data_IF_175087097761
#
_entry.id   IF_175087097761
#
_cell.length_a   1.000
_cell.length_b   1.000
_cell.length_c   1.000
_cell.angle_alpha   90.00
_cell.angle_beta   90.00
_cell.angle_gamma   90.00
#
_symmetry.space_group_name_H-M   'P 1'
#
loop_
_entity.id
_entity.type
_entity.pdbx_description
1 polymer ?
#
# COMPACT_ATOMS: atom_id res chain seq x y z
N UNK A 1 53.67 -71.71 9.21
CA UNK A 1 53.31 -71.26 7.67
C UNK A 1 52.08 -70.53 7.88
N UNK A 2 52.19 -69.47 7.65
CA UNK A 2 51.24 -67.96 7.99
C UNK A 2 51.29 -67.61 6.42
N UNK A 3 50.56 -67.34 5.94
CA UNK A 3 49.79 -67.17 4.43
C UNK A 3 49.01 -65.50 4.66
N UNK A 4 49.79 -65.32 3.83
CA UNK A 4 49.59 -63.65 4.02
C UNK A 4 48.94 -63.20 2.57
N UNK A 5 47.75 -62.66 2.36
CA UNK A 5 46.64 -62.05 1.64
C UNK A 5 46.80 -60.66 1.64
N UNK A 6 47.28 -60.45 0.08
CA UNK A 6 47.41 -58.79 0.12
C UNK A 6 45.79 -58.36 0.07
N UNK A 7 45.60 -57.40 0.86
CA UNK A 7 44.13 -56.57 0.05
C UNK A 7 44.14 -55.39 -0.72
N UNK A 8 43.81 -56.10 -2.09
CA UNK A 8 43.77 -55.03 -3.07
C UNK A 8 42.57 -53.82 -2.70
N UNK A 9 43.01 -52.50 -2.53
CA UNK A 9 42.21 -51.29 -2.01
C UNK A 9 41.95 -50.30 -3.28
N UNK A 10 40.42 -50.69 -3.69
CA UNK A 10 39.84 -50.00 -4.65
C UNK A 10 39.63 -48.48 -4.68
N UNK A 11 40.97 -47.64 -5.06
CA UNK A 11 40.50 -46.21 -4.82
C UNK A 11 39.59 -45.66 -5.44
N UNK A 12 38.33 -45.55 -5.56
CA UNK A 12 37.06 -44.61 -5.84
C UNK A 12 37.71 -43.56 -5.94
N UNK A 13 37.77 -42.86 -7.12
CA UNK A 13 38.09 -41.31 -7.33
C UNK A 13 37.03 -40.66 -7.90
N UNK A 14 36.24 -40.40 -6.51
CA UNK A 14 34.91 -39.17 -6.43
C UNK A 14 35.38 -38.16 -7.72
N UNK A 15 34.83 -38.25 -8.66
CA UNK A 15 34.72 -37.19 -9.41
C UNK A 15 33.92 -35.84 -8.79
N UNK A 16 34.41 -35.03 -7.97
CA UNK A 16 33.59 -33.66 -7.38
C UNK A 16 33.41 -33.04 -8.68
N UNK A 17 32.07 -33.11 -9.40
CA UNK A 17 31.97 -32.22 -10.12
C UNK A 17 31.20 -31.04 -9.58
N UNK A 18 32.30 -30.03 -10.02
CA UNK A 18 32.58 -28.49 -9.54
C UNK A 18 30.88 -28.22 -10.09
N UNK A 19 29.54 -27.87 -10.16
CA UNK A 19 28.76 -27.11 -10.64
C UNK A 19 29.51 -25.64 -10.41
N UNK A 20 30.32 -25.14 -11.55
CA UNK A 20 30.09 -24.01 -11.37
C UNK A 20 28.75 -23.31 -11.92
N UNK A 21 28.23 -22.33 -10.81
CA UNK A 21 27.18 -21.62 -10.79
C UNK A 21 27.08 -20.62 -11.99
N UNK A 22 26.42 -21.17 -12.71
CA UNK A 22 27.01 -19.55 -14.21
C UNK A 22 26.44 -18.66 -13.44
N UNK A 23 26.75 -17.40 -14.25
CA UNK A 23 26.69 -16.02 -13.71
C UNK A 23 25.01 -15.89 -14.03
N UNK A 24 24.12 -16.16 -13.50
CA UNK A 24 22.64 -15.78 -14.14
C UNK A 24 22.02 -14.38 -14.40
N UNK A 25 21.11 -13.90 -14.32
CA UNK A 25 20.84 -12.89 -14.67
C UNK A 25 20.61 -12.02 -13.28
N UNK A 26 20.77 -10.40 -13.55
CA UNK A 26 20.84 -9.48 -12.24
C UNK A 26 20.16 -8.47 -13.42
N UNK A 27 19.10 -7.84 -12.42
CA UNK A 27 18.16 -6.85 -13.45
C UNK A 27 17.77 -6.00 -12.35
N UNK A 28 17.78 -4.40 -12.43
CA UNK A 28 17.54 -3.07 -12.08
C UNK A 28 16.53 -2.88 -11.95
N UNK A 29 15.48 -2.61 -10.99
CA UNK A 29 14.21 -2.17 -10.89
C UNK A 29 14.08 -0.61 -10.70
N UNK A 30 15.67 0.37 -10.69
CA UNK A 30 15.22 1.43 -10.28
C UNK A 30 14.51 2.44 -11.50
N UNK A 31 13.64 3.40 -11.09
CA UNK A 31 13.21 3.90 -12.13
C UNK A 31 13.91 4.82 -13.10
N UNK A 32 13.41 4.50 -14.28
CA UNK A 32 14.41 5.49 -15.64
C UNK A 32 15.92 4.72 -15.55
N UNK A 33 16.62 4.52 -14.92
CA UNK A 33 17.94 3.99 -14.77
C UNK A 33 18.42 2.68 -14.80
N UNK A 34 17.36 1.79 -14.32
CA UNK A 34 17.25 0.41 -14.17
C UNK A 34 16.88 0.17 -15.70
N UNK A 35 17.04 -1.62 -15.36
CA UNK A 35 16.63 -2.61 -16.65
C UNK A 35 14.85 -2.12 -16.99
N UNK A 36 14.10 -2.19 -15.61
CA UNK A 36 12.90 -2.28 -16.19
C UNK A 36 12.10 -0.78 -16.52
N UNK A 37 12.04 -0.93 -18.00
CA UNK A 37 12.08 0.17 -18.29
C UNK A 37 9.95 0.25 -19.14
N UNK A 38 9.52 1.51 -19.09
CA UNK A 38 8.39 1.69 -18.91
C UNK A 38 7.67 1.48 -20.35
N UNK A 39 6.63 1.26 -21.15
CA UNK A 39 5.34 0.57 -19.60
C UNK A 39 5.75 -0.74 -18.94
N UNK A 40 6.02 -0.59 -17.89
CA UNK A 40 6.44 -2.03 -16.89
C UNK A 40 5.72 -3.00 -16.84
N UNK A 41 6.11 -3.92 -17.17
CA UNK A 41 5.23 -5.02 -16.83
C UNK A 41 5.17 -5.21 -15.31
N UNK A 42 4.21 -6.49 -14.78
CA UNK A 42 4.23 -7.13 -13.58
C UNK A 42 5.49 -8.18 -13.04
N UNK A 43 6.66 -8.55 -12.58
CA UNK A 43 7.19 -9.49 -12.21
C UNK A 43 6.69 -10.58 -10.97
N UNK A 44 6.81 -11.69 -11.90
CA UNK A 44 5.64 -12.46 -10.89
C UNK A 44 6.95 -13.49 -10.43
N UNK A 45 6.86 -14.10 -9.19
CA UNK A 45 7.26 -15.77 -9.54
C UNK A 45 6.24 -17.04 -8.98
N UNK A 46 6.33 -17.73 -10.08
CA UNK A 46 5.33 -18.96 -9.19
C UNK A 46 6.32 -19.72 -7.73
N UNK A 47 5.44 -19.98 -7.09
CA UNK A 47 5.65 -20.42 -5.99
C UNK A 47 5.63 -22.44 -6.39
N UNK A 48 6.31 -23.36 -5.34
CA UNK A 48 5.73 -24.56 -5.45
C UNK A 48 4.32 -25.08 -5.81
N UNK A 49 3.43 -24.43 -5.11
CA UNK A 49 1.79 -24.65 -5.59
C UNK A 49 1.22 -24.24 -7.02
N UNK A 50 2.39 -23.52 -7.79
CA UNK A 50 2.07 -22.82 -8.85
C UNK A 50 1.04 -21.29 -8.91
N UNK A 51 1.60 -21.30 -7.84
CA UNK A 51 0.61 -19.73 -7.18
C UNK A 51 1.38 -18.26 -7.84
N UNK A 52 0.81 -17.03 -8.21
CA UNK A 52 2.03 -15.98 -8.74
C UNK A 52 2.19 -15.12 -7.39
N UNK A 53 3.14 -15.16 -7.33
CA UNK A 53 3.21 -14.17 -5.98
C UNK A 53 4.06 -12.60 -6.88
N UNK A 54 4.52 -11.46 -6.48
CA UNK A 54 5.12 -10.48 -6.75
C UNK A 54 6.34 -10.80 -6.44
N UNK A 55 7.24 -10.50 -7.15
CA UNK A 55 9.00 -10.56 -6.99
C UNK A 55 9.60 -9.69 -6.99
N UNK A 56 9.95 -9.32 -5.17
CA UNK A 56 10.50 -8.33 -4.77
C UNK A 56 11.73 -8.09 -5.31
N UNK A 57 12.77 -7.58 -5.41
CA UNK A 57 14.14 -7.25 -5.57
C UNK A 57 15.06 -7.72 -4.22
N UNK A 58 16.28 -8.60 -4.59
CA UNK A 58 17.28 -9.23 -3.40
C UNK A 58 17.75 -8.25 -2.20
N UNK A 59 18.05 -6.70 -3.04
CA UNK A 59 18.68 -5.78 -2.20
C UNK A 59 17.67 -4.74 -2.03
N UNK A 60 18.57 -3.55 -1.07
CA UNK A 60 17.82 -2.36 -1.18
C UNK A 60 18.08 -1.32 -2.38
N UNK A 61 19.23 -1.71 -3.37
CA UNK A 61 19.41 -1.17 -4.31
C UNK A 61 18.58 -1.09 -5.58
N UNK A 62 17.97 -2.70 -5.66
CA UNK A 62 16.41 -2.91 -6.43
C UNK A 62 17.44 -3.73 -7.61
N UNK A 63 18.12 -4.70 -6.99
CA UNK A 63 18.26 -5.54 -7.84
C UNK A 63 17.36 -6.83 -7.70
N UNK A 64 17.31 -7.62 -8.65
CA UNK A 64 16.50 -9.04 -8.79
C UNK A 64 17.40 -9.70 -9.69
N UNK A 65 17.95 -11.22 -8.90
CA UNK A 65 18.65 -11.69 -9.66
C UNK A 65 18.03 -12.89 -9.79
N UNK A 66 18.07 -13.53 -11.31
CA UNK A 66 17.57 -14.82 -11.31
C UNK A 66 18.69 -15.59 -11.85
N UNK A 67 18.30 -17.25 -11.43
CA UNK A 67 19.75 -17.89 -11.63
C UNK A 67 19.82 -18.43 -12.90
N UNK A 68 20.83 -18.83 -13.55
CA UNK A 68 20.92 -19.27 -14.82
C UNK A 68 20.06 -20.48 -15.49
N UNK A 69 19.29 -20.17 -16.45
CA UNK A 69 18.16 -21.03 -16.20
C UNK A 69 17.18 -21.17 -15.90
N UNK A 70 16.95 -20.10 -14.62
CA UNK A 70 15.87 -19.58 -14.28
C UNK A 70 15.06 -18.82 -15.04
N UNK A 71 13.55 -18.27 -14.07
CA UNK A 71 12.27 -17.89 -15.03
C UNK A 71 12.02 -16.95 -13.86
N UNK A 72 11.49 -16.19 -14.40
CA UNK A 72 10.54 -14.91 -14.49
C UNK A 72 9.32 -14.79 -15.00
N UNK A 73 8.37 -14.70 -14.28
CA UNK A 73 6.70 -14.45 -15.23
C UNK A 73 6.31 -12.86 -15.63
N UNK A 74 6.26 -12.22 -16.36
CA UNK A 74 5.89 -11.15 -16.94
C UNK A 74 4.40 -11.35 -17.42
N UNK A 75 3.91 -9.78 -17.01
CA UNK A 75 2.47 -9.89 -17.38
C UNK A 75 2.11 -8.54 -17.76
N UNK A 76 1.52 -8.01 -18.23
CA UNK A 76 1.00 -7.17 -19.03
C UNK A 76 -1.01 -6.45 -18.82
N UNK A 77 -1.08 -6.59 -17.40
CA UNK A 77 -2.66 -6.31 -17.28
C UNK A 77 -3.42 -5.50 -18.08
N UNK A 78 -4.43 -6.34 -18.39
CA UNK A 78 -5.51 -5.49 -19.03
C UNK A 78 -5.67 -5.56 -20.71
N UNK A 79 -7.24 -5.25 -21.34
CA UNK A 79 -6.97 -5.42 -22.55
C UNK A 79 -6.35 -4.40 -23.92
N UNK A 80 -6.08 -5.31 -24.62
CA UNK A 80 -4.96 -5.21 -25.82
C UNK A 80 -3.48 -4.72 -25.42
N UNK A 81 -3.68 -5.29 -23.87
CA UNK A 81 -1.87 -4.83 -22.99
C UNK A 81 -0.72 -6.18 -23.53
N UNK A 82 -0.05 -6.00 -24.04
CA UNK A 82 1.03 -6.91 -24.43
C UNK A 82 2.17 -6.69 -24.16
N UNK A 83 3.28 -7.73 -24.25
CA UNK A 83 5.14 -7.77 -24.08
C UNK A 83 5.17 -7.34 -25.58
N UNK A 84 5.86 -6.39 -25.91
CA UNK A 84 6.39 -6.20 -27.13
C UNK A 84 5.84 -5.65 -28.43
N UNK A 85 5.29 -6.85 -28.39
CA UNK A 85 3.85 -7.20 -29.79
C UNK A 85 2.89 -8.37 -29.34
N UNK A 86 2.46 -7.99 -30.14
CA UNK A 86 0.92 -8.87 -29.89
C UNK A 86 1.33 -10.70 -29.98
N UNK A 87 1.92 -10.92 -30.69
CA UNK A 87 2.69 -12.43 -31.02
C UNK A 87 3.37 -13.00 -29.84
N UNK A 88 3.71 -12.14 -28.79
CA UNK A 88 4.14 -12.48 -27.64
C UNK A 88 3.02 -12.92 -26.42
N UNK A 89 2.09 -11.97 -26.82
CA UNK A 89 0.72 -12.18 -25.57
C UNK A 89 1.21 -10.97 -24.75
N UNK A 90 -0.29 -11.39 -23.69
CA UNK A 90 0.11 -10.30 -22.50
C UNK A 90 0.92 -11.06 -21.50
N UNK A 91 1.36 -12.29 -21.83
CA UNK A 91 1.97 -13.04 -20.71
C UNK A 91 2.98 -13.52 -21.07
N UNK A 92 3.94 -13.97 -20.37
CA UNK A 92 5.55 -14.96 -20.71
C UNK A 92 6.30 -14.41 -19.94
N UNK A 93 6.38 -16.37 -19.95
CA UNK A 93 7.71 -16.60 -19.21
C UNK A 93 9.37 -16.31 -19.93
N UNK A 94 9.85 -15.46 -19.09
CA UNK A 94 11.67 -15.33 -19.81
C UNK A 94 12.26 -15.82 -18.86
N UNK A 95 13.14 -16.77 -19.07
CA UNK A 95 14.04 -17.41 -19.05
C UNK A 95 15.67 -17.07 -19.38
N UNK A 96 16.15 -16.97 -17.85
CA UNK A 96 17.36 -16.03 -17.58
C UNK A 96 18.82 -17.03 -18.69
N UNK A 97 19.06 -16.13 -19.55
CA UNK A 97 20.29 -16.72 -20.07
C UNK A 97 21.59 -16.33 -19.67
N UNK A 98 21.69 -14.86 -19.54
CA UNK A 98 22.79 -14.37 -18.94
C UNK A 98 23.06 -12.66 -18.52
N UNK A 99 23.69 -12.27 -17.85
CA UNK A 99 23.54 -10.98 -17.62
C UNK A 99 22.11 -10.03 -17.61
N UNK A 100 21.45 -9.30 -18.76
CA UNK A 100 20.80 -8.84 -18.84
C UNK A 100 19.71 -10.02 -20.06
N UNK A 101 20.16 -10.49 -20.61
CA UNK A 101 19.36 -11.37 -21.81
C UNK A 101 18.73 -12.33 -21.27
N UNK A 102 16.95 -13.09 -21.55
CA UNK A 102 16.24 -13.67 -21.43
C UNK A 102 15.95 -14.06 -22.84
N UNK A 103 15.45 -15.34 -22.64
CA UNK A 103 14.78 -16.18 -23.82
C UNK A 103 13.19 -16.37 -23.59
N UNK A 104 12.29 -15.55 -24.76
CA UNK A 104 11.29 -15.39 -24.03
C UNK A 104 10.28 -16.26 -25.55
N UNK A 105 9.63 -17.04 -25.36
CA UNK A 105 9.03 -17.70 -27.03
C UNK A 105 10.37 -18.42 -27.77
N UNK A 106 12.09 -18.83 -26.72
CA UNK A 106 13.05 -19.14 -27.76
C UNK A 106 13.39 -17.80 -28.43
N UNK A 107 13.21 -16.95 -28.74
CA UNK A 107 13.80 -15.63 -28.84
C UNK A 107 14.77 -14.95 -27.99
N UNK A 108 16.06 -14.23 -28.12
CA UNK A 108 16.66 -13.83 -27.34
C UNK A 108 16.25 -12.17 -27.01
N UNK A 109 16.07 -12.02 -26.07
CA UNK A 109 15.88 -10.30 -25.72
C UNK A 109 16.75 -9.82 -24.49
N UNK A 110 17.10 -8.52 -24.71
CA UNK A 110 17.40 -7.75 -23.17
C UNK A 110 16.62 -7.48 -22.56
N UNK A 111 16.31 -7.85 -21.24
CA UNK A 111 15.08 -7.52 -20.61
C UNK A 111 14.46 -6.07 -20.38
N UNK A 112 15.50 -4.84 -21.27
CA UNK A 112 15.24 -3.39 -21.44
C UNK A 112 13.79 -3.22 -22.45
N UNK A 113 13.99 -3.98 -23.07
CA UNK A 113 13.22 -4.35 -23.55
C UNK A 113 11.91 -5.15 -24.13
N UNK A 114 11.67 -5.89 -23.12
CA UNK A 114 10.48 -6.79 -22.65
C UNK A 114 9.15 -5.32 -21.68
N UNK A 115 8.92 -4.19 -22.54
CA UNK A 115 8.17 -3.66 -21.59
C UNK A 115 6.30 -4.11 -22.28
N UNK A 116 5.44 -3.52 -21.24
CA UNK A 116 4.22 -3.45 -22.10
C UNK A 116 3.89 -2.65 -22.88
N UNK A 117 2.94 -2.50 -23.99
CA UNK A 117 2.44 -1.94 -24.82
C UNK A 117 1.78 -0.42 -23.92
N UNK A 118 0.95 -0.47 -22.76
CA UNK A 118 0.41 0.37 -21.88
C UNK A 118 0.84 0.35 -20.46
N UNK A 119 0.46 1.33 -19.66
CA UNK A 119 0.62 0.84 -17.99
C UNK A 119 -0.76 -0.05 -17.77
N UNK A 120 0.26 -1.22 -16.58
CA UNK A 120 -0.60 -2.54 -16.17
C UNK A 120 -1.77 -1.73 -15.74
N UNK A 121 -2.82 -2.37 -16.04
CA UNK A 121 -4.17 -1.91 -15.68
C UNK A 121 -4.67 -2.24 -14.10
N UNK A 122 -4.62 -2.08 -13.57
CA UNK A 122 -5.79 -2.06 -11.91
C UNK A 122 -7.09 -2.42 -12.15
N UNK A 123 -7.49 -3.09 -11.25
CA UNK A 123 -8.81 -3.01 -10.71
C UNK A 123 -9.43 -3.00 -9.34
N UNK A 124 -10.48 -3.11 -9.15
CA UNK A 124 -11.04 -3.45 -7.76
C UNK A 124 -12.39 -4.05 -8.19
N UNK A 125 -12.74 -5.10 -6.98
CA UNK A 125 -13.97 -5.73 -7.35
C UNK A 125 -14.41 -6.59 -5.75
N UNK A 126 -15.65 -6.59 -5.48
CA UNK A 126 -16.19 -7.05 -4.61
C UNK A 126 -15.47 -8.46 -4.17
N UNK A 127 -14.64 -8.87 -2.75
CA UNK A 127 -14.32 -9.92 -2.92
C UNK A 127 -15.41 -10.97 -2.10
N UNK A 128 -16.20 -12.00 -3.00
CA UNK A 128 -16.97 -12.98 -2.39
C UNK A 128 -18.17 -12.61 -0.80
N UNK A 129 -18.50 -13.56 -0.36
CA UNK A 129 -19.98 -13.62 0.36
C UNK A 129 -19.62 -13.06 1.36
N UNK A 130 -18.70 -13.13 2.32
CA UNK A 130 -18.81 -12.55 3.73
C UNK A 130 -18.77 -11.28 4.44
N UNK A 131 -19.28 -10.69 5.10
CA UNK A 131 -19.41 -9.59 5.06
C UNK A 131 -18.14 -9.13 6.21
N UNK A 132 -17.51 -8.12 5.73
CA UNK A 132 -16.32 -7.21 7.22
C UNK A 132 -17.03 -6.36 8.25
N UNK A 133 -16.71 -6.86 9.14
CA UNK A 133 -16.74 -5.73 10.64
C UNK A 133 -18.96 -6.02 10.62
N UNK A 134 -19.18 -7.34 10.39
CA UNK A 134 -20.68 -8.29 10.49
C UNK A 134 -21.30 -7.23 9.65
N UNK A 135 -21.31 -6.35 8.36
CA UNK A 135 -22.30 -6.13 7.75
C UNK A 135 -21.98 -5.22 6.62
N UNK A 136 -20.31 -4.77 6.11
CA UNK A 136 -20.46 -4.36 5.58
C UNK A 136 -19.64 -5.07 4.05
N UNK A 137 -19.27 -4.84 3.56
CA UNK A 137 -18.36 -5.56 2.08
C UNK A 137 -17.29 -5.13 1.87
N UNK A 138 -16.61 -6.77 1.39
CA UNK A 138 -15.07 -6.97 1.61
C UNK A 138 -14.63 -6.74 -0.40
N UNK A 139 -13.70 -5.79 -0.62
CA UNK A 139 -13.00 -5.71 -1.85
C UNK A 139 -11.52 -5.68 -1.79
N UNK A 140 -11.01 -5.88 -3.10
CA UNK A 140 -9.53 -6.35 -3.25
C UNK A 140 -9.64 -4.72 -4.44
N UNK A 141 -8.26 -4.42 -4.41
CA UNK A 141 -7.39 -3.77 -5.25
C UNK A 141 -6.24 -4.43 -6.05
N UNK A 142 -6.30 -4.54 -7.57
CA UNK A 142 -5.02 -5.66 -7.99
C UNK A 142 -5.07 -5.62 -9.28
N UNK A 143 -4.22 -6.43 -9.97
CA UNK A 143 -4.43 -6.81 -11.28
C UNK A 143 -4.26 -8.31 -11.56
N UNK A 144 -5.49 -8.62 -12.73
CA UNK A 144 -5.83 -9.40 -13.39
C UNK A 144 -4.59 -10.52 -14.16
N UNK A 145 -4.54 -11.82 -13.97
CA UNK A 145 -3.65 -12.54 -15.19
C UNK A 145 -4.12 -13.37 -15.64
N UNK A 146 -4.57 -13.86 -16.86
CA UNK A 146 -4.94 -15.33 -17.30
C UNK A 146 -5.32 -16.02 -15.92
N UNK A 147 -4.38 -16.29 -15.35
CA UNK A 147 -4.64 -17.56 -14.06
C UNK A 147 -5.03 -16.67 -13.14
N UNK A 148 -4.46 -16.23 -12.85
CA UNK A 148 -4.45 -15.18 -10.82
C UNK A 148 -5.05 -13.91 -10.71
N UNK A 149 -5.93 -13.32 -9.67
CA UNK A 149 -5.51 -12.30 -9.51
C UNK A 149 -4.58 -11.81 -8.16
N UNK A 150 -3.54 -10.78 -8.76
CA UNK A 150 -2.54 -10.26 -8.00
C UNK A 150 -2.78 -9.07 -6.88
N UNK A 151 -4.03 -9.59 -6.00
CA UNK A 151 -4.23 -8.49 -4.79
C UNK A 151 -3.25 -7.76 -4.12
N UNK A 152 -3.11 -6.14 -4.06
CA UNK A 152 -2.32 -5.27 -3.68
C UNK A 152 -2.92 -4.67 -2.47
N UNK A 153 -4.49 -4.29 -2.13
CA UNK A 153 -4.92 -4.08 -1.15
C UNK A 153 -6.16 -4.89 -1.15
N UNK A 154 -6.95 -4.85 -0.07
CA UNK A 154 -7.97 -5.52 0.68
C UNK A 154 -8.58 -4.31 1.47
N UNK A 155 -9.79 -4.18 1.37
CA UNK A 155 -10.95 -2.97 2.12
C UNK A 155 -12.28 -3.37 2.27
N UNK A 156 -12.29 -3.18 3.81
CA UNK A 156 -13.85 -3.21 4.35
C UNK A 156 -14.87 -1.88 3.95
N UNK A 157 -15.72 -1.91 3.33
CA UNK A 157 -16.34 -0.73 2.79
C UNK A 157 -18.03 -0.99 3.36
N UNK A 158 -18.37 0.54 3.56
CA UNK A 158 -19.81 0.34 3.68
C UNK A 158 -20.43 1.33 2.35
N UNK A 159 -21.43 0.66 1.33
CA UNK A 159 -21.67 1.08 0.14
C UNK A 159 -23.03 2.09 0.54
N UNK A 160 -23.50 2.44 1.45
CA UNK A 160 -24.04 3.17 1.71
C UNK A 160 -23.94 4.64 2.22
N UNK A 161 -23.03 4.42 2.92
CA UNK A 161 -21.97 6.02 3.24
C UNK A 161 -20.90 6.16 2.38
N UNK A 162 -20.63 5.11 1.67
CA UNK A 162 -19.01 5.24 0.56
C UNK A 162 -17.82 5.34 1.45
N UNK A 163 -18.12 5.18 3.14
CA UNK A 163 -16.77 5.15 3.95
C UNK A 163 -15.94 3.49 3.79
N UNK A 164 -14.50 3.83 3.18
CA UNK A 164 -13.69 2.94 3.78
C UNK A 164 -13.24 2.79 5.20
N UNK A 165 -13.77 1.66 5.82
CA UNK A 165 -13.13 1.70 7.53
C UNK A 165 -12.28 1.23 7.13
N UNK A 166 -11.60 0.27 7.00
CA UNK A 166 -10.34 -0.08 7.41
C UNK A 166 -9.48 -0.83 5.74
N UNK A 167 -8.62 -0.68 5.49
CA UNK A 167 -7.46 -1.24 4.16
C UNK A 167 -6.32 -2.60 5.13
N UNK A 168 -5.86 -3.15 4.31
CA UNK A 168 -4.90 -4.15 4.51
C UNK A 168 -4.09 -4.03 3.37
N UNK A 169 -2.88 -4.12 3.21
CA UNK A 169 -1.59 -4.40 2.26
C UNK A 169 -0.86 -5.29 2.74
N UNK A 170 0.47 -5.62 2.59
CA UNK A 170 1.62 -6.23 2.98
C UNK A 170 2.77 -4.86 2.16
N UNK A 171 3.65 -4.52 3.83
CA UNK A 171 4.62 -3.67 3.14
C UNK A 171 5.76 -5.13 3.06
N UNK A 172 6.69 -4.54 1.78
CA UNK A 172 7.51 -5.09 2.00
C UNK A 172 9.05 -4.80 2.84
N UNK A 173 9.42 -5.54 3.11
CA UNK A 173 10.91 -5.55 3.81
C UNK A 173 12.14 -4.59 3.04
N UNK A 174 11.61 -5.13 1.47
CA UNK A 174 12.47 -4.29 0.55
C UNK A 174 11.98 -2.74 0.21
N UNK A 175 11.31 -1.93 0.64
CA UNK A 175 10.51 -0.81 0.24
C UNK A 175 11.77 0.29 0.15
N UNK A 176 12.51 0.11 0.71
CA UNK A 176 13.74 0.83 0.45
C UNK A 176 14.09 1.15 -1.16
N UNK A 177 14.07 -0.44 -1.68
CA UNK A 177 14.17 -0.25 -3.13
C UNK A 177 13.40 0.36 -4.00
N UNK A 178 12.06 0.72 -3.27
CA UNK A 178 10.77 1.36 -4.05
C UNK A 178 11.42 2.41 -5.32
N UNK A 179 10.44 2.32 -6.22
CA UNK A 179 11.21 3.03 -7.43
C UNK A 179 10.31 4.86 -7.31
N UNK A 180 11.36 5.48 -6.39
CA UNK A 180 10.78 6.96 -6.13
C UNK A 180 10.62 7.43 -7.28
N UNK A 181 10.02 8.76 -7.29
CA UNK A 181 9.79 9.28 -8.33
C UNK A 181 9.14 8.85 -9.82
N UNK A 182 8.35 7.90 -9.38
CA UNK A 182 7.54 7.33 -10.60
C UNK A 182 6.22 7.93 -10.55
N UNK A 183 5.60 8.19 -11.91
CA UNK A 183 4.83 9.53 -11.65
C UNK A 183 3.43 8.60 -11.26
N UNK A 184 2.39 9.68 -10.64
CA UNK A 184 1.44 9.42 -9.99
C UNK A 184 0.50 9.43 -11.55
N UNK A 185 -1.13 8.65 -11.32
CA UNK A 185 -2.11 8.81 -12.52
C UNK A 185 -2.62 10.72 -12.56
N UNK A 186 -3.25 10.44 -13.33
CA UNK A 186 -3.39 12.03 -13.59
C UNK A 186 -5.35 12.26 -12.98
N UNK A 187 -5.78 11.18 -12.60
CA UNK A 187 -7.01 11.14 -11.88
C UNK A 187 -7.49 9.98 -11.01
N UNK A 188 -7.95 9.75 -10.28
CA UNK A 188 -8.06 8.38 -9.51
C UNK A 188 -9.42 7.92 -9.83
N UNK A 189 -9.80 6.54 -10.06
CA UNK A 189 -10.52 5.76 -10.38
C UNK A 189 -11.75 5.58 -8.71
N UNK A 190 -12.93 5.97 -10.10
CA UNK A 190 -14.15 5.76 -9.39
C UNK A 190 -14.79 4.44 -9.29
N UNK A 191 -14.34 3.69 -10.18
CA UNK A 191 -15.20 2.69 -11.16
C UNK A 191 -16.96 2.82 -11.27
N UNK A 192 -17.45 1.80 -10.77
CA UNK A 192 -18.43 1.61 -10.63
C UNK A 192 -19.76 1.99 -9.25
N UNK A 193 -18.41 2.06 -7.92
CA UNK A 193 -18.69 1.98 -6.54
C UNK A 193 -19.12 3.46 -6.18
N UNK A 194 -19.47 4.41 -6.87
CA UNK A 194 -20.13 5.59 -6.71
C UNK A 194 -21.25 6.35 -7.35
N UNK A 195 -22.19 5.35 -7.72
CA UNK A 195 -23.28 5.79 -8.43
C UNK A 195 -23.79 6.86 -8.44
N UNK A 196 -24.18 7.68 -9.36
CA UNK A 196 -24.91 9.16 -8.83
C UNK A 196 -23.48 10.05 -8.58
N UNK A 197 -22.51 9.99 -8.26
CA UNK A 197 -22.03 10.65 -6.94
C UNK A 197 -20.45 10.94 -8.47
N UNK A 198 -20.32 12.48 -8.04
CA UNK A 198 -18.74 12.86 -8.74
C UNK A 198 -17.87 12.96 -7.98
N UNK A 199 -17.17 12.20 -7.48
CA UNK A 199 -16.44 12.25 -6.25
C UNK A 199 -15.29 13.78 -6.68
N UNK A 200 -14.88 13.63 -8.13
CA UNK A 200 -13.92 14.72 -8.35
C UNK A 200 -14.50 16.16 -8.20
N UNK A 201 -15.39 15.87 -8.63
CA UNK A 201 -15.85 17.07 -8.57
C UNK A 201 -16.65 17.56 -7.08
N UNK A 202 -16.39 17.10 -5.61
CA UNK A 202 -16.85 16.83 -4.73
C UNK A 202 -15.47 17.02 -4.04
N UNK A 203 -14.55 17.11 -4.23
CA UNK A 203 -12.87 17.35 -4.04
C UNK A 203 -12.72 18.60 -4.12
N UNK A 204 -13.29 19.42 -5.65
CA UNK A 204 -13.01 20.41 -5.61
C UNK A 204 -13.22 21.23 -4.39
N UNK A 205 -12.08 22.69 -4.15
CA UNK A 205 -12.34 23.97 -3.33
C UNK A 205 -13.01 24.26 -3.19
N UNK A 206 -13.53 24.74 -4.39
CA UNK A 206 -14.85 25.63 -4.76
C UNK A 206 -16.15 25.01 -4.05
N UNK A 207 -16.35 23.81 -4.36
CA UNK A 207 -17.50 22.64 -4.09
C UNK A 207 -17.83 22.36 -2.42
N UNK A 208 -16.21 22.08 -1.75
CA UNK A 208 -15.99 21.88 -0.36
C UNK A 208 -16.77 23.12 0.14
N UNK A 209 -15.67 24.74 -0.24
CA UNK A 209 -16.49 25.40 0.63
C UNK A 209 -17.91 26.06 0.52
N UNK A 210 -18.36 25.52 -0.49
CA UNK A 210 -19.86 25.50 -0.81
C UNK A 210 -20.53 24.47 0.01
N UNK A 211 -19.89 23.20 0.80
CA UNK A 211 -20.76 22.52 1.08
C UNK A 211 -20.57 22.48 2.56
N UNK A 212 -19.54 23.35 2.98
CA UNK A 212 -18.79 23.52 4.65
C UNK A 212 -19.55 24.96 4.79
N UNK A 213 -20.03 25.43 4.03
CA UNK A 213 -20.86 26.99 4.25
C UNK A 213 -22.28 26.20 4.56
N UNK A 214 -23.14 25.37 3.42
CA UNK A 214 -24.29 25.12 4.00
C UNK A 214 -24.74 24.25 5.32
N UNK A 215 -23.65 23.47 5.70
CA UNK A 215 -23.23 22.44 6.48
C UNK A 215 -23.51 23.44 7.85
N UNK A 216 -22.51 24.36 7.78
CA UNK A 216 -22.41 25.77 9.10
C UNK A 216 -23.38 26.79 8.48
N UNK A 217 -24.32 26.85 8.14
CA UNK A 217 -24.87 27.69 7.86
C UNK A 217 -24.29 29.47 7.60
N UNK A 218 -23.29 29.03 7.32
CA UNK A 218 -22.03 30.50 7.23
C UNK A 218 -21.26 30.29 5.95
N UNK A 219 -21.06 31.32 5.12
CA UNK A 219 -20.04 31.22 4.12
C UNK A 219 -18.56 31.98 4.98
N UNK A 220 -19.00 32.77 6.18
CA UNK A 220 -18.15 33.10 6.45
C UNK A 220 -16.96 32.56 7.28
N UNK A 221 -17.38 31.54 7.57
CA UNK A 221 -17.23 30.65 8.56
C UNK A 221 -16.49 29.65 7.65
N UNK A 222 -17.13 29.28 6.77
CA UNK A 222 -16.31 28.51 5.38
C UNK A 222 -15.29 28.64 5.51
N UNK A 223 -15.05 30.45 4.53
CA UNK A 223 -14.08 30.80 4.17
C UNK A 223 -12.84 31.20 5.66
N UNK A 224 -12.57 30.81 6.60
CA UNK A 224 -12.29 31.22 7.78
C UNK A 224 -11.82 29.49 8.05
N UNK A 225 -12.35 28.36 7.87
CA UNK A 225 -12.02 27.26 8.01
C UNK A 225 -10.89 26.61 7.03
N UNK A 226 -11.72 27.53 5.86
CA UNK A 226 -10.92 26.50 4.48
C UNK A 226 -9.94 27.80 3.76
N UNK A 227 -9.19 27.01 3.17
CA UNK A 227 -7.77 28.39 2.54
C UNK A 227 -7.47 27.31 1.36
N UNK A 228 -7.18 27.36 -0.02
CA UNK A 228 -7.44 26.78 -0.95
C UNK A 228 -5.71 25.77 -1.17
N UNK A 229 -4.66 26.61 -0.52
CA UNK A 229 -3.61 25.91 -0.51
C UNK A 229 -3.11 25.29 0.65
N UNK A 230 -3.64 25.43 1.60
CA UNK A 230 -3.46 25.06 3.18
C UNK A 230 -4.50 23.98 3.76
N UNK A 231 -5.36 24.72 3.63
CA UNK A 231 -6.63 23.88 4.63
C UNK A 231 -7.58 23.77 3.69
N UNK A 232 -7.59 22.44 3.54
CA UNK A 232 -8.83 21.86 2.70
C UNK A 232 -8.96 20.24 3.21
N UNK A 233 -9.84 19.20 2.65
CA UNK A 233 -10.17 17.95 2.37
C UNK A 233 -9.48 17.35 1.06
N UNK A 234 -8.47 17.14 1.78
CA UNK A 234 -7.44 16.02 0.41
C UNK A 234 -8.20 14.80 0.79
N UNK A 235 -7.55 13.74 -0.62
CA UNK A 235 -8.19 12.55 -0.70
C UNK A 235 -6.98 11.84 -0.09
N UNK A 236 -6.87 11.93 1.43
CA UNK A 236 -6.24 11.17 2.11
C UNK A 236 -6.04 9.82 1.75
N UNK A 237 -4.88 9.38 1.11
CA UNK A 237 -4.58 7.75 1.04
C UNK A 237 -4.67 7.10 2.18
N UNK A 238 -5.05 5.60 2.18
CA UNK A 238 -5.06 4.56 3.75
C UNK A 238 -4.26 3.84 3.33
N UNK A 239 -3.75 3.64 1.93
CA UNK A 239 -2.34 3.10 1.74
C UNK A 239 -1.62 4.15 1.08
N UNK A 240 -0.91 4.14 0.98
CA UNK A 240 0.17 5.23 0.41
C UNK A 240 0.58 4.84 -0.74
N UNK A 241 0.90 5.71 -1.72
CA UNK A 241 1.65 5.46 -3.10
C UNK A 241 3.10 4.82 -2.89
N UNK A 242 3.61 5.84 -1.50
CA UNK A 242 5.44 5.12 -1.75
C UNK A 242 5.37 3.76 -0.68
N UNK A 243 4.53 3.26 -0.47
CA UNK A 243 4.14 2.04 0.32
C UNK A 243 4.28 0.53 -0.65
N UNK A 244 4.68 1.03 -1.81
CA UNK A 244 5.04 -0.09 -2.19
C UNK A 244 6.75 -0.24 -3.82
N UNK A 245 6.62 -1.33 -3.75
CA UNK A 245 7.85 -1.14 -4.38
C UNK A 245 8.40 -0.58 -5.87
N UNK A 246 7.40 -1.23 -6.53
CA UNK A 246 7.31 -1.13 -8.10
C UNK A 246 5.58 -0.30 -8.41
N UNK A 247 6.01 0.44 -9.59
CA UNK A 247 5.82 1.70 -10.19
C UNK A 247 3.93 1.33 -9.95
N UNK A 248 3.96 -0.07 -10.83
CA UNK A 248 2.53 -0.26 -11.30
C UNK A 248 1.50 -0.46 -9.92
N UNK A 249 2.08 -0.70 -8.95
CA UNK A 249 1.59 -0.92 -7.45
C UNK A 249 1.59 0.01 -6.86
N UNK A 250 2.11 1.07 -6.92
CA UNK A 250 2.47 2.73 -6.86
C UNK A 250 0.47 3.12 -7.38
N UNK A 251 0.52 2.77 -8.59
CA UNK A 251 -0.39 3.27 -9.24
C UNK A 251 -1.56 2.56 -8.91
N UNK A 252 -1.74 1.49 -8.74
CA UNK A 252 -2.67 0.82 -7.80
C UNK A 252 -3.61 1.51 -6.80
N UNK A 253 -2.92 2.43 -5.50
CA UNK A 253 -3.38 2.92 -4.60
C UNK A 253 -4.35 4.31 -5.03
N UNK A 254 -4.40 4.57 -6.36
CA UNK A 254 -5.51 5.67 -6.51
C UNK A 254 -6.74 5.22 -7.10
N UNK A 255 -7.47 4.87 -6.11
CA UNK A 255 -8.31 4.60 -6.28
C UNK A 255 -9.44 5.18 -5.47
N UNK A 256 -10.85 6.00 -5.28
CA UNK A 256 -11.15 6.55 -4.05
C UNK A 256 -11.52 5.43 -3.20
N UNK A 257 -11.75 4.38 -3.53
CA UNK A 257 -12.09 3.17 -2.63
C UNK A 257 -10.85 3.70 -1.31
N UNK A 258 -9.50 3.50 -1.51
CA UNK A 258 -8.49 3.81 -1.27
C UNK A 258 -8.41 4.83 -0.14
N UNK A 259 -9.19 6.21 0.16
CA UNK A 259 -9.06 7.50 0.50
C UNK A 259 -9.92 7.39 1.49
N UNK A 260 -10.16 8.70 2.32
CA UNK A 260 -11.19 9.14 2.72
C UNK A 260 -10.98 10.52 3.00
N UNK A 261 -11.63 11.43 3.60
CA UNK A 261 -11.21 12.75 3.42
C UNK A 261 -10.41 12.93 4.52
N UNK A 262 -9.44 13.82 4.66
CA UNK A 262 -8.54 14.22 5.15
C UNK A 262 -7.71 15.69 5.31
N UNK A 263 -8.21 16.42 6.12
CA UNK A 263 -7.44 17.84 6.32
C UNK A 263 -5.46 17.52 6.03
N UNK A 264 -5.80 18.67 4.84
CA UNK A 264 -4.49 18.62 4.20
C UNK A 264 -3.29 19.21 4.83
N UNK A 265 -3.50 19.85 6.04
CA UNK A 265 -2.57 19.97 7.27
C UNK A 265 -1.86 18.97 8.06
N UNK A 266 -2.76 18.06 7.93
CA UNK A 266 -2.73 16.90 8.72
C UNK A 266 -2.18 15.72 7.98
N UNK A 267 -2.47 15.87 6.70
CA UNK A 267 -1.95 14.61 5.59
C UNK A 267 -0.72 14.97 5.06
N UNK A 268 -0.27 16.46 4.91
CA UNK A 268 1.11 16.75 4.53
C UNK A 268 2.16 16.74 6.01
N UNK A 269 1.24 16.75 7.17
CA UNK A 269 1.88 17.07 8.70
C UNK A 269 2.29 15.33 9.42
N UNK A 270 1.88 14.93 10.56
CA UNK A 270 1.79 14.18 11.21
C UNK A 270 1.89 12.62 10.68
N UNK A 271 0.79 12.60 9.75
CA UNK A 271 0.43 11.68 9.00
C UNK A 271 1.81 10.91 7.85
N UNK A 272 1.75 11.97 7.35
CA UNK A 272 2.70 11.99 5.82
C UNK A 272 4.46 11.54 7.54
N UNK A 273 4.53 11.93 8.29
CA UNK A 273 5.73 12.08 8.81
C UNK A 273 5.68 10.14 9.66
N UNK A 274 4.40 9.61 10.36
CA UNK A 274 4.46 8.24 10.40
C UNK A 274 4.06 7.37 9.15
N UNK A 275 4.10 7.56 8.29
CA UNK A 275 4.18 6.71 6.76
C UNK A 275 5.32 6.51 6.32
N UNK A 276 6.40 7.91 6.60
CA UNK A 276 7.45 8.00 6.34
C UNK A 276 8.52 7.02 7.41
N UNK A 277 8.46 7.36 8.42
CA UNK A 277 8.92 6.45 9.65
C UNK A 277 8.56 5.13 9.74
N UNK A 278 7.10 4.76 9.44
CA UNK A 278 7.25 2.82 9.08
C UNK A 278 7.95 2.33 8.08
N UNK A 279 8.08 3.41 7.01
CA UNK A 279 8.52 2.79 5.16
C UNK A 279 9.92 2.70 6.14
N UNK A 280 10.71 3.48 6.66
CA UNK A 280 12.00 3.87 7.40
C UNK A 280 12.26 2.25 8.64
N UNK A 281 11.64 2.38 9.43
CA UNK A 281 11.25 0.94 10.19
C UNK A 281 11.21 -0.17 9.52
N UNK A 282 10.29 -0.52 8.80
CA UNK A 282 10.12 -2.01 7.65
C UNK A 282 12.22 -2.17 7.30
N UNK A 283 12.16 -1.60 6.79
CA UNK A 283 13.47 -1.20 5.83
C UNK A 283 14.47 -1.44 6.77
N UNK A 284 14.72 -0.60 7.67
CA UNK A 284 16.18 -0.64 8.79
C UNK A 284 15.91 -2.25 9.53
N UNK A 285 14.90 -2.79 9.65
CA UNK A 285 14.85 -4.22 10.99
C UNK A 285 14.11 -5.50 9.55
N UNK A 286 14.37 -4.75 8.41
CA UNK A 286 14.33 -6.01 7.68
C UNK A 286 12.81 -6.98 7.40
N UNK A 287 12.31 -6.04 7.78
CA UNK A 287 10.67 -6.56 8.16
C UNK A 287 9.53 -6.87 7.14
N UNK A 288 9.13 -7.49 6.91
CA UNK A 288 7.60 -7.73 6.22
C UNK A 288 6.31 -7.34 6.88
N UNK A 289 5.87 -6.56 6.77
CA UNK A 289 4.97 -6.07 8.08
C UNK A 289 3.28 -6.36 6.93
N UNK A 290 2.30 -6.55 8.15
CA UNK A 290 1.11 -6.22 7.68
C UNK A 290 0.51 -5.02 8.16
N UNK A 291 0.05 -4.34 7.41
CA UNK A 291 -0.07 -2.97 7.45
C UNK A 291 -1.96 -2.46 6.99
N UNK A 292 -2.53 -2.25 8.61
CA UNK A 292 -4.18 -2.14 8.39
C UNK A 292 -4.00 -0.12 8.57
N UNK A 293 -5.10 0.67 7.86
CA UNK A 293 -4.96 1.99 7.76
C UNK A 293 -6.90 1.73 7.75
N UNK A 294 -7.07 2.19 8.42
CA UNK A 294 -8.29 2.61 9.21
C UNK A 294 -9.08 4.14 9.41
N UNK A 295 -10.15 4.42 9.61
CA UNK A 295 -11.10 5.77 10.15
C UNK A 295 -11.94 5.65 11.23
N UNK A 296 -12.02 6.14 11.98
CA UNK A 296 -12.79 6.09 13.47
C UNK A 296 -13.72 7.48 13.44
N UNK A 297 -14.93 7.32 14.16
CA UNK A 297 -15.71 8.52 14.52
C UNK A 297 -15.94 9.30 12.83
N UNK A 298 -16.99 10.44 13.39
CA UNK A 298 -17.06 10.88 12.46
C UNK A 298 -16.61 12.77 13.18
N UNK A 299 -16.21 13.62 11.58
CA UNK A 299 -15.56 14.98 12.83
C UNK A 299 -16.61 16.18 12.99
N UNK A 300 -16.73 16.86 13.14
CA UNK A 300 -17.47 17.76 13.82
C UNK A 300 -16.84 19.21 13.70
N UNK A 301 -17.55 20.40 13.16
CA UNK A 301 -16.97 21.92 13.34
C UNK A 301 -18.68 22.67 14.00
N UNK A 302 -18.36 23.73 14.68
CA UNK A 302 -19.34 24.70 15.49
C UNK A 302 -20.13 25.19 13.84
N UNK A 303 -21.21 25.67 14.08
CA UNK A 303 -21.50 26.46 13.65
C UNK A 303 -22.00 28.14 14.25
N UNK A 304 -22.32 28.81 13.83
CA UNK A 304 -22.74 30.15 14.25
C UNK A 304 -23.53 30.72 15.65
N UNK A 305 -24.19 29.41 15.75
CA UNK A 305 -24.99 29.26 17.13
C UNK A 305 -23.93 28.02 18.46
N UNK A 306 -22.69 27.97 18.14
CA UNK A 306 -21.59 27.03 18.48
C UNK A 306 -22.52 25.96 18.54
N UNK A 307 -23.47 24.84 17.83
CA UNK A 307 -24.05 23.37 17.45
C UNK A 307 -23.06 22.91 16.43
N UNK A 308 -22.55 21.78 17.18
CA UNK A 308 -21.44 20.86 16.58
C UNK A 308 -22.68 20.34 15.42
N UNK A 309 -21.93 20.59 14.34
CA UNK A 309 -22.41 19.94 12.55
C UNK A 309 -21.22 18.75 12.32
N UNK A 310 -21.93 17.80 12.12
CA UNK A 310 -20.82 16.68 11.16
C UNK A 310 -20.38 16.98 9.70
N UNK A 311 -19.39 16.66 9.52
CA UNK A 311 -18.82 17.33 8.21
C UNK A 311 -18.93 15.96 7.05
N UNK A 312 -19.30 16.90 5.78
CA UNK A 312 -19.32 15.32 4.69
C UNK A 312 -18.73 16.25 3.75
N UNK A 313 -18.60 15.51 2.82
CA UNK A 313 -18.25 16.16 0.92
C UNK A 313 -19.05 16.23 0.16
N UNK A 314 -20.00 15.52 0.60
CA UNK A 314 -21.82 15.37 -0.01
C UNK A 314 -22.99 15.96 0.81
N UNK A 315 -22.79 16.62 1.59
CA UNK A 315 -23.87 17.26 2.76
C UNK A 315 -25.50 17.02 2.45
N UNK A 316 -25.73 17.01 0.94
CA UNK A 316 -27.31 16.42 0.81
C UNK A 316 -27.49 15.00 0.90
N UNK A 317 -26.73 14.17 0.73
CA UNK A 317 -26.29 13.02 0.87
C UNK A 317 -26.24 12.03 2.48
N UNK A 318 -25.60 12.78 2.93
CA UNK A 318 -24.71 12.33 4.42
C UNK A 318 -23.94 11.41 4.08
N UNK A 319 -22.95 11.81 2.72
CA UNK A 319 -22.31 10.31 2.18
C UNK A 319 -20.53 11.39 1.91
N UNK A 320 -19.80 10.50 1.71
CA UNK A 320 -18.63 10.77 2.32
C UNK A 320 -17.80 11.44 3.20
N UNK A 321 -18.57 10.89 4.49
CA UNK A 321 -18.03 11.55 6.08
C UNK A 321 -16.61 12.00 6.31
N UNK A 322 -16.17 12.94 6.67
CA UNK A 322 -15.15 13.31 6.79
C UNK A 322 -14.70 12.83 8.68
N UNK A 323 -13.39 11.77 8.52
CA UNK A 323 -13.70 11.34 9.88
C UNK A 323 -12.72 11.82 10.70
N UNK A 324 -12.91 11.55 12.27
CA UNK A 324 -12.48 12.47 13.36
C UNK A 324 -11.08 11.73 13.33
N UNK A 325 -10.84 10.25 13.09
CA UNK A 325 -9.34 10.03 13.85
C UNK A 325 -9.00 9.13 12.39
N UNK A 326 -8.14 9.35 12.13
CA UNK A 326 -7.27 7.50 11.25
C UNK A 326 -6.86 7.33 12.20
N UNK A 327 -6.11 5.81 12.22
CA UNK A 327 -5.85 5.01 12.79
C UNK A 327 -4.59 3.92 11.73
N UNK A 328 -3.31 3.99 12.27
CA UNK A 328 -2.61 2.58 11.25
C UNK A 328 -2.29 1.87 12.26
N UNK A 329 -2.30 0.55 11.69
CA UNK A 329 -1.91 -0.84 12.61
C UNK A 329 -0.78 -1.52 12.12
N UNK A 330 0.82 -1.25 12.29
CA UNK A 330 1.66 -2.08 11.62
C UNK A 330 1.83 -3.61 13.04
N UNK A 331 1.73 -4.90 11.62
CA UNK A 331 1.99 -5.96 12.17
C UNK A 331 2.94 -7.16 11.30
N UNK A 332 3.94 -7.19 12.01
CA UNK A 332 5.22 -8.03 12.25
C UNK A 332 4.94 -9.57 12.40
N UNK A 333 4.16 -10.44 11.55
CA UNK A 333 3.25 -12.13 11.60
C UNK A 333 4.70 -12.76 12.36
N UNK A 334 5.58 -13.07 11.71
CA UNK A 334 6.79 -13.87 12.27
C UNK A 334 6.98 -13.88 13.46
N UNK A 335 7.08 -12.32 14.35
CA UNK A 335 7.30 -12.19 15.82
C UNK A 335 6.42 -12.00 16.62
N UNK A 336 4.97 -11.97 15.94
CA UNK A 336 4.02 -11.57 16.29
C UNK A 336 3.56 -10.12 17.28
N UNK A 337 4.35 -9.25 16.75
CA UNK A 337 4.71 -8.18 17.49
C UNK A 337 3.87 -7.17 16.52
N UNK A 338 3.46 -5.75 17.12
CA UNK A 338 2.53 -5.22 16.66
C UNK A 338 2.38 -3.50 17.28
N UNK A 339 1.81 -2.48 16.77
CA UNK A 339 1.81 -1.27 17.74
C UNK A 339 0.94 -0.89 16.72
N UNK A 340 0.17 -0.02 17.29
CA UNK A 340 -0.99 0.76 16.60
C UNK A 340 -0.67 2.52 16.75
N UNK A 341 -0.92 3.22 15.94
CA UNK A 341 -1.13 4.73 15.74
C UNK A 341 -2.21 5.70 15.79
N UNK A 342 -2.65 6.55 16.45
CA UNK A 342 -3.82 7.25 15.75
C UNK A 342 -3.64 9.19 15.37
N UNK A 343 -3.97 9.33 14.48
CA UNK A 343 -3.86 10.95 14.14
C UNK A 343 -5.29 11.47 14.20
N UNK A 344 -5.95 12.74 15.10
CA UNK A 344 -6.99 13.42 14.89
C UNK A 344 -6.59 14.36 13.75
N UNK A 345 -7.86 13.98 13.53
CA UNK A 345 -8.07 14.50 11.73
C UNK A 345 -8.86 16.01 12.21
N UNK A 346 -8.79 16.78 13.08
CA UNK A 346 -9.52 18.37 12.92
C UNK A 346 -8.10 19.04 13.75
N UNK A 347 -7.72 19.92 12.75
CA UNK A 347 -7.46 21.28 12.88
C UNK A 347 -7.71 22.30 13.12
N UNK A 348 -8.58 22.15 14.02
CA UNK A 348 -9.70 23.51 14.56
C UNK A 348 -9.56 23.39 16.44
N UNK A 349 -9.25 22.92 16.80
CA UNK A 349 -9.54 21.99 18.08
C UNK A 349 -8.62 23.27 19.04
N UNK A 350 -9.18 23.97 20.22
CA UNK A 350 -8.54 24.91 20.92
C UNK A 350 -7.65 24.57 21.56
N UNK A 351 -7.71 23.48 21.96
CA UNK A 351 -6.68 22.66 23.35
C UNK A 351 -6.80 21.04 23.24
N UNK A 352 -5.96 20.78 23.36
CA UNK A 352 -6.37 18.41 23.93
C UNK A 352 -6.64 18.52 25.11
N UNK A 353 -7.72 18.08 24.85
CA UNK A 353 -8.94 17.38 25.89
C UNK A 353 -8.33 15.81 25.76
N UNK A 354 -8.85 15.00 26.87
CA UNK A 354 -8.99 13.35 27.01
C UNK A 354 -9.95 12.92 26.12
N UNK A 355 -10.54 13.89 25.48
CA UNK A 355 -11.59 12.98 24.23
C UNK A 355 -10.62 13.00 22.84
N UNK A 356 -9.46 13.17 23.05
CA UNK A 356 -8.80 13.02 21.82
C UNK A 356 -7.74 11.72 21.74
N UNK A 357 -7.84 11.06 22.96
CA UNK A 357 -6.88 9.89 23.02
C UNK A 357 -8.13 8.82 23.08
N UNK A 358 -8.11 8.04 21.84
CA UNK A 358 -8.96 6.29 22.22
C UNK A 358 -8.21 5.47 23.09
N UNK A 359 -7.10 5.57 23.14
CA UNK A 359 -6.14 4.38 23.73
C UNK A 359 -5.09 5.40 24.67
N UNK A 360 -4.29 4.49 25.95
CA UNK A 360 -3.27 4.94 26.26
C UNK A 360 -2.17 5.21 25.33
N UNK A 361 -1.81 6.81 25.67
CA UNK A 361 0.12 6.77 24.76
C UNK A 361 1.06 6.47 25.14
N UNK A 362 1.71 5.64 24.23
CA UNK A 362 2.41 4.55 24.41
C UNK A 362 3.58 5.11 23.53
N UNK A 363 3.80 6.92 22.78
CA UNK A 363 4.67 7.15 22.01
C UNK A 363 6.21 7.43 22.47
N UNK A 364 6.35 7.62 23.84
CA UNK A 364 7.57 7.46 24.08
C UNK A 364 8.42 6.47 23.92
N UNK A 365 7.86 5.13 23.93
CA UNK A 365 8.44 4.08 23.62
C UNK A 365 8.76 3.67 22.23
N UNK A 366 8.09 4.31 21.21
CA UNK A 366 8.61 4.45 19.81
C UNK A 366 9.55 5.10 19.35
N UNK A 367 11.00 4.96 19.47
CA UNK A 367 11.95 5.71 19.60
C UNK A 367 12.31 6.47 18.07
N UNK A 368 11.70 5.63 16.60
CA UNK A 368 11.73 5.34 15.45
C UNK A 368 10.93 6.64 14.44
N UNK A 369 10.00 6.86 15.56
CA UNK A 369 9.30 7.96 15.33
C UNK A 369 9.57 9.52 14.98
N UNK A 370 9.55 10.58 14.18
CA UNK A 370 9.86 11.59 13.49
C UNK A 370 8.18 12.50 13.39
N UNK A 371 7.37 12.21 13.88
CA UNK A 371 6.28 13.14 14.01
C UNK A 371 6.75 14.37 15.28
N UNK A 372 5.52 15.21 15.50
CA UNK A 372 5.45 16.39 16.24
C UNK A 372 3.84 16.35 16.91
N UNK A 373 3.85 15.06 17.63
CA UNK A 373 2.52 13.99 17.98
C UNK A 373 1.57 15.38 18.70
N UNK A 374 1.83 16.26 19.27
CA UNK A 374 0.88 17.13 20.28
C UNK A 374 0.88 18.30 19.01
N UNK A 375 1.45 19.01 17.87
CA UNK A 375 0.76 19.67 17.00
C UNK A 375 -0.78 19.61 16.34
N UNK A 376 -1.53 20.68 17.20
CA UNK A 376 -2.61 20.91 16.71
C UNK A 376 -3.27 21.14 14.98
N UNK A 377 -2.02 21.54 14.12
CA UNK A 377 -2.18 21.87 13.11
C UNK A 377 -1.93 20.45 12.17
N UNK A 378 -0.39 20.01 12.52
CA UNK A 378 -0.26 18.78 11.77
C UNK A 378 -1.04 17.42 12.47
N UNK A 379 -1.79 17.72 12.62
CA UNK A 379 -2.74 16.38 13.34
C UNK A 379 -2.17 15.87 15.17
N UNK A 380 -2.49 16.29 15.99
CA UNK A 380 -2.27 15.32 17.26
C UNK A 380 -2.10 14.14 17.23
N UNK A 381 -1.34 13.26 16.57
CA UNK A 381 -0.99 11.69 16.94
C UNK A 381 0.01 11.15 17.63
N UNK A 382 -0.79 10.19 18.27
CA UNK A 382 0.09 9.28 19.06
C UNK A 382 0.15 7.74 18.90
N UNK A 383 1.07 6.93 20.06
CA UNK A 383 0.94 5.62 19.24
C UNK A 383 0.26 4.50 20.67
N UNK A 384 -0.05 3.36 20.35
CA UNK A 384 -1.10 2.68 21.73
C UNK A 384 -0.84 0.82 21.41
N UNK A 385 -0.65 0.07 22.50
CA UNK A 385 -1.22 -1.08 22.10
C UNK A 385 -2.26 -1.63 20.93
N UNK A 386 -2.21 -2.05 20.39
CA UNK A 386 -2.88 -2.89 19.23
C UNK A 386 -4.25 -3.37 20.26
N UNK A 387 -4.11 -4.18 21.21
CA UNK A 387 -4.92 -4.95 22.59
C UNK A 387 -5.93 -3.17 22.48
N UNK A 388 -5.04 -2.03 22.97
CA UNK A 388 -5.48 -0.79 23.66
C UNK A 388 -7.01 -0.09 22.73
N UNK A 389 -5.88 -0.23 21.49
CA UNK A 389 -6.85 0.63 20.72
C UNK A 389 -8.19 0.13 20.07
N UNK A 390 -8.06 -1.04 20.09
CA UNK A 390 -8.99 -2.46 19.74
C UNK A 390 -10.45 -1.95 20.57
N UNK A 391 -10.49 -1.85 21.81
CA UNK A 391 -11.33 -1.46 22.97
C UNK A 391 -12.16 -0.02 22.27
N UNK A 392 -11.76 1.17 21.47
CA UNK A 392 -12.59 1.95 21.19
C UNK A 392 -12.89 1.79 19.64
N UNK A 393 -12.16 1.03 19.32
CA UNK A 393 -12.00 0.82 17.46
C UNK A 393 -12.40 -0.46 17.03
N UNK A 394 -13.52 -0.75 17.03
CA UNK A 394 -13.87 -2.15 16.80
C UNK A 394 -13.19 -2.79 14.61
N UNK A 395 -13.04 -1.69 14.08
CA UNK A 395 -12.87 -2.16 13.05
C UNK A 395 -11.07 -2.15 13.04
N UNK A 396 -10.19 -2.35 14.24
CA UNK A 396 -8.91 -2.92 14.36
C UNK A 396 -9.09 -4.58 14.18
N UNK A 397 -8.18 -5.11 13.44
CA UNK A 397 -8.73 -6.37 13.52
C UNK A 397 -8.27 -7.21 15.22
N UNK A 398 -8.99 -8.24 14.59
CA UNK A 398 -8.13 -9.06 16.45
C UNK A 398 -6.65 -9.55 15.79
N UNK A 399 -5.88 -9.14 15.80
CA UNK A 399 -4.80 -9.86 15.63
C UNK A 399 -4.13 -10.65 16.84
N UNK A 400 -3.74 -11.90 16.66
CA UNK A 400 -2.32 -12.34 17.59
C UNK A 400 -1.15 -11.57 18.05
N UNK A 401 -1.24 -10.36 18.88
CA UNK A 401 0.01 -9.55 19.32
C UNK A 401 0.31 -9.73 20.86
N UNK A 402 1.44 -10.13 20.61
CA UNK A 402 2.35 -10.52 21.79
C UNK A 402 3.05 -9.84 22.44
N UNK A 403 3.24 -8.30 21.98
CA UNK A 403 4.14 -7.79 22.13
C UNK A 403 4.45 -6.66 21.31
N UNK A 404 5.15 -5.48 21.78
CA UNK A 404 4.90 -4.10 21.24
C UNK A 404 5.88 -4.14 20.06
N UNK A 405 5.86 -3.73 18.94
CA UNK A 405 7.20 -3.37 18.04
C UNK A 405 7.50 -2.09 18.18
N UNK A 406 8.75 -1.97 18.29
CA UNK A 406 9.66 -0.73 18.76
C UNK A 406 10.78 -0.62 18.41
#
# INVERSE_FOLDING_TARGET
>A
MWTIIPFLGCITWAIASSTTTGVGCAISIKYKSGDLKEPQPLLLKRDAKHAFSIWYPDDDNGTLTIPESGSIYLTCPGKDNYLQNRSVGNEAEAICVKDTVFSVNGALHNFSSLVCKSHSKHHARYTGSLPCLGRHRLLEIGFNTSTASIRTIELCRDDKTYTTYVTKFKMSRLIKSSQKGYPRPQKFEAGEFYPGVNLDKLYKFENQLNTIAKILNSTELAKKRLKKSEQFLSRGHMVAKADFVYGAMQRSTFWYLNTAPQWQSFNDGNWNSLEDSVRKFAASQYLDLDVYTGVHGQMTMEDERGKQRLIYLHAEGAIVSAPKFYWKVIYDPSSKRGTAFVGLNDPFIKTITADVYLCADISKKIKWLSWKPRDITAGISYACSVADLRKAVAAVPALDVIDILM
#
